data_IF_883408044028
#
_entry.id   IF_883408044028
#
_cell.length_a   1.000
_cell.length_b   1.000
_cell.length_c   1.000
_cell.angle_alpha   90.00
_cell.angle_beta   90.00
_cell.angle_gamma   90.00
#
_symmetry.space_group_name_H-M   'P 1'
#
loop_
_entity.id
_entity.type
_entity.pdbx_description
1 polymer ?
#
# COMPACT_ATOMS: atom_id res chain seq x y z
N UNK A 1 -8.12 9.94 -16.56
CA UNK A 1 -8.91 9.43 -15.59
C UNK A 1 -8.08 9.58 -14.23
N UNK A 2 -8.54 10.02 -12.96
CA UNK A 2 -8.47 10.49 -11.43
C UNK A 2 -7.82 9.53 -11.01
N UNK A 3 -7.59 9.37 -10.50
CA UNK A 3 -6.93 8.65 -9.56
C UNK A 3 -6.01 9.09 -8.26
N UNK A 4 -6.57 9.22 -6.86
CA UNK A 4 -5.54 9.23 -5.67
C UNK A 4 -5.02 8.17 -5.01
N UNK A 5 -3.52 8.25 -4.69
CA UNK A 5 -3.00 6.97 -4.09
C UNK A 5 -2.13 7.47 -2.83
N UNK A 6 -2.44 6.45 -2.04
CA UNK A 6 -1.61 7.02 -0.80
C UNK A 6 -0.43 5.77 -0.76
N UNK A 7 0.46 6.14 -0.38
CA UNK A 7 1.82 6.22 0.02
C UNK A 7 1.42 5.05 1.70
N UNK A 8 1.33 4.45 1.97
CA UNK A 8 0.66 3.65 3.44
C UNK A 8 2.14 2.45 3.89
N UNK A 9 1.61 2.62 4.75
CA UNK A 9 2.55 1.93 5.65
C UNK A 9 1.42 0.87 6.51
N UNK A 10 1.62 -0.76 6.63
CA UNK A 10 0.92 -1.82 6.49
C UNK A 10 1.88 -2.41 8.03
N UNK A 11 0.70 -2.07 9.12
CA UNK A 11 1.40 -3.14 10.39
C UNK A 11 0.58 -4.36 10.43
N UNK A 12 1.63 -5.36 10.06
CA UNK A 12 1.10 -6.85 10.32
C UNK A 12 0.80 -7.12 11.36
N UNK A 13 -0.21 -7.61 11.42
CA UNK A 13 -1.34 -8.19 12.95
C UNK A 13 -0.19 -9.80 13.10
N UNK A 14 0.25 -9.19 14.96
CA UNK A 14 0.89 -10.41 15.03
C UNK A 14 1.12 -11.97 14.79
N UNK A 15 -0.63 -12.38 14.92
CA UNK A 15 -0.63 -13.52 14.25
C UNK A 15 0.17 -13.91 12.98
N UNK A 16 0.62 -13.29 12.05
CA UNK A 16 0.67 -13.21 10.65
C UNK A 16 2.41 -12.89 10.58
N UNK A 17 3.28 -12.68 11.80
CA UNK A 17 4.84 -12.16 11.99
C UNK A 17 5.41 -13.18 10.91
N UNK A 18 4.99 -14.69 11.30
CA UNK A 18 5.78 -15.44 10.99
C UNK A 18 5.05 -16.04 9.29
N UNK A 19 3.83 -15.13 8.77
CA UNK A 19 3.12 -15.84 7.59
C UNK A 19 3.41 -14.57 6.65
N UNK A 20 4.43 -13.43 6.94
CA UNK A 20 4.46 -12.54 5.96
C UNK A 20 4.42 -12.17 4.36
N UNK A 21 5.08 -13.65 3.93
CA UNK A 21 4.69 -13.83 2.40
C UNK A 21 3.22 -13.61 1.80
N UNK A 22 2.54 -14.49 3.04
CA UNK A 22 1.58 -14.53 2.10
C UNK A 22 0.66 -13.42 3.01
N UNK A 23 0.81 -12.59 3.53
CA UNK A 23 0.10 -11.77 3.89
C UNK A 23 0.50 -10.24 2.73
N UNK A 24 1.80 -10.70 2.35
CA UNK A 24 1.73 -9.48 0.69
C UNK A 24 1.41 -9.84 -0.28
N UNK A 25 0.79 -11.05 -0.27
CA UNK A 25 0.20 -11.72 -1.38
C UNK A 25 -1.47 -11.26 -1.01
N UNK A 26 -1.88 -11.62 0.36
CA UNK A 26 -3.20 -10.87 0.33
C UNK A 26 -3.31 -9.30 0.20
N UNK A 27 -2.26 -8.16 0.48
CA UNK A 27 -2.29 -7.19 0.58
C UNK A 27 -2.26 -7.07 -1.17
N UNK A 28 -1.59 -7.61 -2.11
CA UNK A 28 -1.44 -7.66 -3.86
C UNK A 28 -2.90 -7.51 -3.93
N UNK A 29 -3.25 -8.80 -3.69
CA UNK A 29 -4.96 -9.59 -4.01
C UNK A 29 -5.73 -8.01 -3.67
N UNK A 30 -5.65 -7.23 -2.94
CA UNK A 30 -6.18 -6.37 -2.55
C UNK A 30 -6.29 -5.27 -3.24
N UNK A 31 -4.76 -4.86 -4.23
CA UNK A 31 -4.42 -4.41 -4.98
C UNK A 31 -3.53 -3.22 -4.74
N UNK A 32 -2.67 -3.29 -3.41
CA UNK A 32 -1.65 -2.88 -3.07
C UNK A 32 -0.53 -3.30 -4.12
N UNK A 33 0.48 -2.43 -4.65
CA UNK A 33 1.82 -2.33 -4.69
C UNK A 33 2.54 -2.41 -3.97
N UNK A 34 3.19 -3.31 -3.21
CA UNK A 34 4.30 -3.60 -2.41
C UNK A 34 5.58 -2.97 -2.95
N UNK A 35 5.98 -1.85 -2.19
CA UNK A 35 7.31 -1.17 -2.36
C UNK A 35 8.55 -1.86 -1.48
N UNK A 36 8.35 -1.71 -0.09
CA UNK A 36 9.38 -2.80 0.83
C UNK A 36 8.70 -3.44 1.88
N UNK A 37 9.02 -4.85 2.23
CA UNK A 37 8.45 -5.27 3.68
C UNK A 37 10.08 -5.54 4.33
N UNK A 38 10.07 -5.11 5.05
CA UNK A 38 10.20 -5.60 6.66
C UNK A 38 10.20 -6.42 7.77
N UNK A 39 10.55 -7.38 7.73
CA UNK A 39 10.74 -8.92 8.63
C UNK A 39 10.44 -8.71 9.66
N UNK A 40 11.83 -7.63 10.00
CA UNK A 40 12.19 -7.54 11.71
C UNK A 40 10.58 -6.57 12.54
N UNK A 41 10.55 -6.25 12.00
CA UNK A 41 9.07 -5.31 12.17
C UNK A 41 7.98 -5.97 11.68
N UNK A 42 7.72 -6.51 10.67
CA UNK A 42 6.36 -7.15 10.27
C UNK A 42 5.89 -5.83 9.96
N UNK A 43 6.29 -5.30 9.08
CA UNK A 43 5.83 -4.01 8.40
C UNK A 43 5.88 -4.05 6.73
N UNK A 44 4.54 -3.62 5.92
CA UNK A 44 4.93 -3.71 4.67
C UNK A 44 4.90 -2.13 3.88
N UNK A 45 5.47 -1.56 3.12
CA UNK A 45 5.00 -0.39 2.56
C UNK A 45 5.02 -0.37 1.07
N UNK A 46 3.70 0.46 0.81
CA UNK A 46 3.38 0.55 -0.52
C UNK A 46 2.60 1.48 -0.94
N UNK A 47 1.65 1.23 -2.17
CA UNK A 47 0.96 2.19 -2.19
C UNK A 47 -0.37 1.29 -2.95
N UNK A 48 -1.47 2.07 -2.70
CA UNK A 48 -2.84 1.93 -3.27
C UNK A 48 -3.69 2.47 -3.13
N UNK A 49 -4.48 2.50 -4.14
CA UNK A 49 -5.85 3.63 -4.23
C UNK A 49 -6.17 3.91 -2.97
N UNK A 50 -6.80 5.21 -3.01
CA UNK A 50 -7.17 5.66 -0.93
C UNK A 50 -8.66 5.32 -1.43
N UNK A 51 -9.07 4.86 -2.35
CA UNK A 51 -10.68 4.16 -2.12
C UNK A 51 -10.34 2.80 -1.72
N UNK A 52 -9.20 1.83 -1.85
CA UNK A 52 -9.03 0.44 -1.41
C UNK A 52 -8.80 0.66 0.13
N UNK A 53 -8.12 1.59 0.62
CA UNK A 53 -7.62 1.43 1.96
C UNK A 53 -8.21 1.18 2.82
N UNK A 54 -9.28 1.38 3.24
CA UNK A 54 -10.48 0.42 4.15
C UNK A 54 -10.41 -0.97 3.80
N UNK A 55 -10.04 -1.57 2.88
CA UNK A 55 -10.54 -2.65 3.04
C UNK A 55 -8.96 -3.76 3.16
N UNK A 56 -8.09 -2.72 3.05
CA UNK A 56 -6.89 -3.30 3.87
C UNK A 56 -6.80 -3.70 5.10
N UNK A 57 -7.90 -2.86 6.01
CA UNK A 57 -7.97 -2.43 7.41
C UNK A 57 -8.82 -3.90 7.59
N UNK A 58 -9.59 -4.26 6.69
CA UNK A 58 -10.28 -5.04 7.32
C UNK A 58 -9.69 -6.73 7.26
N UNK A 59 -8.43 -6.61 6.62
CA UNK A 59 -7.85 -7.98 6.35
C UNK A 59 -7.40 -8.38 7.96
N UNK A 60 -7.97 -9.83 7.54
CA UNK A 60 -7.17 -10.11 9.14
C UNK A 60 -5.74 -10.44 9.55
N UNK A 61 -5.00 -10.21 8.06
CA UNK A 61 -3.34 -10.01 8.18
C UNK A 61 -2.74 -8.58 8.71
N UNK A 62 -3.92 -8.15 8.94
CA UNK A 62 -3.30 -6.22 8.74
C UNK A 62 -3.64 -6.17 10.75
N UNK A 63 -2.73 -5.65 11.09
CA UNK A 63 -3.31 -4.88 12.53
C UNK A 63 -4.09 -3.23 12.26
N UNK A 64 -3.05 -2.43 11.47
CA UNK A 64 -3.53 -1.31 10.86
C UNK A 64 -2.62 -0.72 9.96
N UNK A 65 -3.59 0.22 9.16
CA UNK A 65 -3.03 0.99 8.25
C UNK A 65 -2.18 2.31 8.46
N UNK A 66 -1.02 3.01 8.24
CA UNK A 66 -0.89 4.26 8.35
C UNK A 66 -0.68 4.82 6.86
N UNK A 67 -1.60 5.94 6.73
CA UNK A 67 -1.23 6.72 5.29
C UNK A 67 -0.29 7.91 5.83
N UNK A 68 0.94 7.67 4.66
CA UNK A 68 2.46 8.67 4.79
C UNK A 68 2.11 9.68 4.30
N UNK A 69 1.47 9.38 2.53
CA UNK A 69 1.44 10.59 1.64
C UNK A 69 0.22 9.95 1.22
N UNK A 70 -0.31 11.28 0.25
CA UNK A 70 -1.60 10.66 -0.54
C UNK A 70 -1.58 11.81 -1.22
N UNK A 71 -1.51 11.43 -2.49
CA UNK A 71 -1.61 12.28 -4.17
C UNK A 71 -2.21 12.59 -5.47
N UNK A 72 -2.57 13.12 -6.32
CA UNK A 72 -3.40 12.27 -6.74
C UNK A 72 -2.53 11.75 -8.16
N UNK A 73 -2.99 10.42 -8.60
CA UNK A 73 -2.38 10.54 -10.02
C UNK A 73 -2.97 10.42 -11.44
N UNK A 74 -3.12 11.47 -11.99
CA UNK A 74 -4.10 11.88 -12.81
C UNK A 74 -3.94 12.15 -14.67
N UNK A 75 -2.02 12.00 -14.31
CA UNK A 75 -1.56 12.30 -15.47
C UNK A 75 -1.63 10.77 -16.41
N UNK A 76 -1.92 11.11 -17.86
CA UNK A 76 -1.86 10.16 -18.56
C UNK A 76 -0.20 10.01 -18.53
N UNK A 77 0.18 8.43 -19.18
CA UNK A 77 1.30 8.00 -19.63
C UNK A 77 2.15 8.47 -20.06
N UNK A 78 3.33 9.00 -19.89
CA UNK A 78 4.50 9.62 -20.63
C UNK A 78 3.60 11.39 -20.46
N UNK A 79 3.09 11.57 -19.78
CA UNK A 79 2.93 13.31 -19.59
C UNK A 79 3.97 14.39 -19.13
N UNK A 80 4.66 15.05 -19.80
CA UNK A 80 6.01 15.66 -19.21
C UNK A 80 5.43 16.20 -17.55
N UNK A 81 4.43 16.27 -17.05
CA UNK A 81 3.83 17.11 -15.99
C UNK A 81 4.26 15.46 -14.60
N UNK A 82 4.15 14.49 -14.98
CA UNK A 82 4.61 13.38 -14.25
C UNK A 82 5.62 13.67 -14.23
N UNK A 83 7.06 13.58 -15.01
CA UNK A 83 8.26 13.48 -14.78
C UNK A 83 8.50 14.94 -14.11
N UNK A 84 7.93 15.93 -14.34
CA UNK A 84 8.49 17.13 -13.96
C UNK A 84 8.26 17.21 -12.50
N UNK A 85 7.39 16.36 -12.15
CA UNK A 85 7.68 16.31 -10.34
C UNK A 85 8.54 15.86 -9.53
N UNK A 86 9.64 15.28 -10.26
CA UNK A 86 10.63 15.17 -9.34
C UNK A 86 11.67 16.14 -8.62
#
# INVERSE_FOLDING_TARGET
>A
MDAIISDIVVIVDKAWEEKLKEAEQTLKDAGMTIRESDDDNSVITGLIEESKVHALEKLPCVDYVRKVFTYYADYPPGDPRDVDKM
#
